data_IF_034728331640
#
_entry.id   IF_034728331640
#
_cell.length_a   1.000
_cell.length_b   1.000
_cell.length_c   1.000
_cell.angle_alpha   90.00
_cell.angle_beta   90.00
_cell.angle_gamma   90.00
#
_symmetry.space_group_name_H-M   'P 1'
#
loop_
_entity.id
_entity.type
_entity.pdbx_description
1 polymer ?
#
# COMPACT_ATOMS: atom_id res chain seq x y z
N UNK A 1 10.72 24.45 -7.22
CA UNK A 1 11.74 23.61 -6.68
C UNK A 1 11.87 22.48 -7.20
N UNK A 2 13.00 21.48 -7.14
CA UNK A 2 12.38 20.17 -7.12
C UNK A 2 11.83 19.23 -6.65
N UNK A 3 10.64 18.50 -6.60
CA UNK A 3 10.39 17.60 -5.76
C UNK A 3 10.90 17.03 -4.80
N UNK A 4 11.17 16.04 -3.40
CA UNK A 4 11.75 15.33 -2.76
C UNK A 4 10.35 14.06 -2.88
N UNK A 5 11.44 13.05 -4.09
CA UNK A 5 11.17 11.69 -4.52
C UNK A 5 10.93 11.37 -3.15
N UNK A 6 9.57 10.35 -2.59
CA UNK A 6 9.88 8.99 -1.94
C UNK A 6 9.07 8.17 -2.67
N UNK A 7 9.70 6.48 -2.30
CA UNK A 7 9.48 5.55 -2.92
C UNK A 7 8.68 5.01 -1.92
N UNK A 8 7.33 4.23 -2.29
CA UNK A 8 6.44 3.58 -1.06
C UNK A 8 6.25 2.50 -1.65
N UNK A 9 6.77 1.22 -0.99
CA UNK A 9 6.65 -0.35 -1.45
C UNK A 9 5.87 -1.14 -0.85
N UNK A 10 4.35 -1.41 -0.90
CA UNK A 10 3.96 -2.29 -0.30
C UNK A 10 2.54 -3.27 -0.98
N UNK A 11 1.95 -4.10 -0.13
CA UNK A 11 0.75 -4.81 -0.78
C UNK A 11 -0.44 -4.52 0.08
N UNK A 12 -1.59 -4.36 -0.64
CA UNK A 12 -2.79 -3.99 -0.24
C UNK A 12 -3.70 -5.08 1.16
N UNK A 13 -2.47 -6.01 1.18
CA UNK A 13 -3.33 -7.23 2.36
C UNK A 13 -2.76 -7.00 3.58
N UNK A 14 -1.03 -6.38 3.30
CA UNK A 14 -0.74 -5.75 4.28
C UNK A 14 -0.84 -4.80 5.60
N UNK A 15 -1.40 -4.97 6.73
CA UNK A 15 -2.18 -3.86 7.49
C UNK A 15 -0.96 -3.06 8.22
N UNK A 16 0.28 -3.59 8.16
CA UNK A 16 1.24 -3.05 8.25
C UNK A 16 1.74 -2.04 7.64
N UNK A 17 1.36 -1.83 6.22
CA UNK A 17 1.91 -1.21 5.18
C UNK A 17 0.48 0.11 5.25
N UNK A 18 -0.55 0.17 5.40
CA UNK A 18 -1.84 1.10 5.89
C UNK A 18 -1.33 1.56 7.44
N UNK A 19 -0.61 1.17 8.11
CA UNK A 19 -0.21 2.00 9.42
C UNK A 19 0.85 2.64 9.05
N UNK A 20 1.87 2.24 8.48
CA UNK A 20 3.00 2.91 7.76
C UNK A 20 2.73 4.18 6.86
N UNK A 21 1.58 4.01 5.93
CA UNK A 21 1.21 5.14 4.92
C UNK A 21 1.12 6.12 5.51
N UNK A 22 -0.18 5.70 6.91
CA UNK A 22 -0.98 6.83 7.65
C UNK A 22 0.45 7.79 8.70
N UNK A 23 1.43 7.06 9.20
CA UNK A 23 2.50 7.89 9.83
C UNK A 23 2.85 8.33 9.13
N UNK A 24 3.66 8.01 7.63
CA UNK A 24 4.02 9.11 6.65
C UNK A 24 3.34 10.14 6.47
N UNK A 25 2.33 9.98 5.99
CA UNK A 25 1.18 11.12 5.40
C UNK A 25 1.34 12.11 6.89
N UNK A 26 0.67 11.34 8.07
CA UNK A 26 0.84 12.41 9.26
C UNK A 26 2.09 13.39 9.02
N UNK A 27 3.52 12.48 9.21
CA UNK A 27 4.66 13.36 8.99
C UNK A 27 5.10 14.48 7.86
N UNK A 28 4.47 13.88 6.79
CA UNK A 28 4.77 14.83 5.38
C UNK A 28 3.84 16.04 5.70
N UNK A 29 2.23 16.23 6.67
CA UNK A 29 1.28 17.03 6.71
C UNK A 29 2.56 18.14 7.95
N UNK A 30 2.94 17.61 8.88
CA UNK A 30 3.31 18.23 9.85
C UNK A 30 4.53 18.97 9.46
N UNK A 31 5.18 18.30 8.76
CA UNK A 31 6.35 18.93 8.25
C UNK A 31 5.92 19.93 7.02
N UNK A 32 4.58 20.26 6.56
CA UNK A 32 3.78 21.42 5.40
C UNK A 32 5.27 20.63 4.12
N UNK A 33 5.18 19.56 4.24
CA UNK A 33 5.89 18.86 2.69
C UNK A 33 4.78 18.21 1.73
N UNK A 34 3.84 18.54 2.01
CA UNK A 34 2.42 17.88 0.93
C UNK A 34 2.88 18.62 -0.33
N UNK A 35 3.43 19.77 -0.73
CA UNK A 35 3.30 20.06 -2.03
C UNK A 35 5.45 19.76 -2.67
N UNK A 36 5.88 19.63 -1.92
CA UNK A 36 7.69 18.98 -1.84
C UNK A 36 7.79 17.56 -2.48
N UNK A 37 6.76 17.00 -1.52
CA UNK A 37 6.97 15.79 -1.77
C UNK A 37 6.24 15.03 -3.32
N UNK A 38 7.13 14.01 -4.01
CA UNK A 38 6.51 13.28 -5.03
C UNK A 38 6.52 11.51 -4.79
N UNK A 39 5.38 11.11 -4.32
CA UNK A 39 5.15 9.76 -3.87
C UNK A 39 5.08 8.55 -5.22
N UNK A 40 6.23 7.73 -5.50
CA UNK A 40 6.51 6.81 -5.83
C UNK A 40 5.71 5.32 -5.36
N UNK A 41 4.26 5.12 -6.04
CA UNK A 41 4.05 3.58 -4.92
C UNK A 41 4.84 2.67 -6.05
N UNK A 42 5.50 1.65 -5.57
CA UNK A 42 5.72 0.17 -6.12
C UNK A 42 4.91 -1.05 -5.51
N UNK A 43 4.35 -1.51 -6.77
CA UNK A 43 3.85 -3.06 -6.40
C UNK A 43 5.14 -4.40 -5.76
N UNK A 44 4.35 -4.73 -4.76
CA UNK A 44 4.86 -6.29 -3.85
C UNK A 44 3.67 -6.93 -3.60
N UNK A 45 3.42 -7.71 -4.12
CA UNK A 45 2.68 -8.94 -3.66
C UNK A 45 3.46 -9.79 -2.74
N UNK A 46 2.67 -9.82 -1.66
CA UNK A 46 3.31 -11.04 -0.57
C UNK A 46 2.45 -12.30 -1.17
N UNK A 47 2.00 -12.65 -1.89
CA UNK A 47 1.00 -13.65 -2.15
C UNK A 47 0.94 -13.98 -4.06
N UNK A 48 2.06 -14.18 -4.61
CA UNK A 48 1.99 -13.61 -5.98
C UNK A 48 1.77 -14.82 -7.05
N UNK A 49 1.19 -16.08 -6.34
CA UNK A 49 0.73 -17.18 -6.65
C UNK A 49 -0.67 -17.62 -5.83
N UNK A 50 -0.98 -16.38 -5.62
CA UNK A 50 -2.73 -15.91 -5.41
C UNK A 50 -3.31 -16.92 -6.43
N UNK A 51 -4.41 -17.80 -6.72
CA UNK A 51 -5.58 -17.60 -7.21
C UNK A 51 -6.14 -16.27 -7.71
N UNK A 52 -6.59 -16.42 -8.79
CA UNK A 52 -7.34 -14.77 -9.44
C UNK A 52 -8.29 -14.26 -8.33
N UNK A 53 -8.99 -16.07 -7.80
CA UNK A 53 -10.50 -15.58 -7.36
C UNK A 53 -9.63 -15.44 -5.81
N UNK A 54 -8.80 -15.44 -5.32
CA UNK A 54 -8.07 -15.48 -3.84
C UNK A 54 -8.21 -17.06 -2.97
N UNK A 55 -8.28 -16.61 -1.99
CA UNK A 55 -8.54 -17.79 -0.82
C UNK A 55 -9.28 -17.55 0.15
N UNK A 56 -10.40 -18.54 0.63
CA UNK A 56 -10.90 -17.92 2.01
C UNK A 56 -9.81 -17.50 3.13
N UNK A 57 -10.04 -16.41 4.01
CA UNK A 57 -9.27 -16.20 4.58
C UNK A 57 -8.48 -16.65 6.14
N UNK A 58 -9.36 -17.55 6.31
CA UNK A 58 -9.29 -19.11 7.74
C UNK A 58 -8.15 -19.58 7.02
N UNK A 59 -8.75 -20.69 6.13
CA UNK A 59 -7.99 -21.38 5.27
C UNK A 59 -6.35 -20.97 5.08
N UNK A 60 -6.72 -19.26 4.32
CA UNK A 60 -5.24 -19.12 3.89
C UNK A 60 -4.01 -18.62 5.32
N UNK A 61 -4.96 -17.83 6.59
CA UNK A 61 -4.15 -17.55 7.41
C UNK A 61 -3.76 -18.88 8.62
N UNK A 62 -4.57 -19.31 8.20
CA UNK A 62 -4.18 -20.47 9.12
C UNK A 62 -3.24 -21.62 8.64
N UNK A 63 -2.98 -22.18 7.37
CA UNK A 63 -2.03 -22.54 6.22
C UNK A 63 -0.61 -21.58 6.57
N UNK A 64 -0.93 -20.51 6.77
CA UNK A 64 0.61 -19.35 6.91
C UNK A 64 0.79 -19.09 8.22
N UNK A 65 0.37 -19.41 9.15
CA UNK A 65 0.72 -18.84 10.38
C UNK A 65 0.61 -19.77 11.32
N UNK A 66 0.34 -21.26 10.74
CA UNK A 66 0.29 -22.50 11.48
C UNK A 66 -1.33 -22.74 12.30
N UNK A 67 -2.19 -21.59 13.18
CA UNK A 67 -3.21 -21.56 13.35
C UNK A 67 -4.15 -20.31 13.67
N UNK A 68 -5.13 -20.50 13.51
CA UNK A 68 -6.58 -20.07 12.85
C UNK A 68 -6.17 -18.41 14.38
N UNK A 69 -5.94 -19.24 15.75
CA UNK A 69 -6.09 -18.81 17.03
C UNK A 69 -4.59 -17.63 16.51
N UNK A 70 -3.70 -18.23 16.49
CA UNK A 70 -2.33 -17.36 16.24
C UNK A 70 -2.91 -16.20 15.71
N UNK A 71 -3.42 -16.46 14.31
CA UNK A 71 -3.52 -15.52 13.23
C UNK A 71 -4.58 -14.45 14.05
N UNK A 72 -5.32 -15.00 14.90
CA UNK A 72 -6.52 -13.76 15.56
C UNK A 72 -5.90 -12.66 16.68
N UNK A 73 -4.30 -13.50 17.11
CA UNK A 73 -3.60 -12.45 18.29
C UNK A 73 -2.79 -11.57 17.54
N UNK A 74 -2.75 -11.81 16.10
CA UNK A 74 -1.88 -10.75 15.26
C UNK A 74 -2.47 -9.92 15.01
N UNK A 75 -3.69 -10.49 14.02
CA UNK A 75 -4.88 -9.37 14.20
C UNK A 75 -5.11 -8.58 15.02
N UNK A 76 -5.53 -8.87 16.18
CA UNK A 76 -5.75 -8.03 17.24
C UNK A 76 -4.37 -6.85 17.83
N UNK A 77 -3.54 -7.43 17.42
CA UNK A 77 -2.16 -6.73 17.69
C UNK A 77 -1.83 -5.52 16.50
N UNK A 78 -2.68 -5.86 15.68
CA UNK A 78 -2.42 -4.89 14.07
C UNK A 78 -3.58 -4.19 14.49
N UNK A 79 -4.55 -4.15 14.82
CA UNK A 79 -5.89 -3.82 15.43
C UNK A 79 -5.40 -2.65 16.23
N UNK A 80 -4.88 -2.81 17.65
CA UNK A 80 -4.64 -2.07 19.04
C UNK A 80 -3.37 -0.96 18.35
N UNK A 81 -2.52 -1.26 17.33
CA UNK A 81 -1.78 -0.56 16.64
C UNK A 81 -2.43 0.60 15.55
N UNK A 82 -3.07 -0.26 15.07
CA UNK A 82 -4.01 0.93 13.50
C UNK A 82 -5.00 1.47 14.50
N UNK A 83 -5.20 1.71 15.56
CA UNK A 83 -6.47 2.33 16.75
C UNK A 83 -5.65 3.45 17.09
N UNK A 84 -4.19 3.65 17.47
CA UNK A 84 -3.27 4.64 17.77
C UNK A 84 -3.26 5.71 16.92
N UNK A 85 -3.09 5.11 15.28
CA UNK A 85 -3.09 5.81 14.10
C UNK A 85 -4.47 6.34 13.73
N UNK A 86 -5.40 6.11 14.34
CA UNK A 86 -6.73 6.45 14.21
C UNK A 86 -7.58 5.25 12.54
N UNK A 87 -7.19 4.27 12.55
CA UNK A 87 -6.87 3.24 11.96
C UNK A 87 -8.11 2.30 12.48
N UNK A 88 -9.29 1.63 11.25
CA UNK A 88 -10.09 0.77 11.90
C UNK A 88 -9.89 -0.38 11.28
N UNK A 89 -10.26 -1.56 11.74
CA UNK A 89 -9.18 -3.54 11.16
C UNK A 89 -10.43 -4.12 12.13
N UNK A 90 -11.49 -3.95 10.74
CA UNK A 90 -12.63 -4.81 11.05
C UNK A 90 -12.21 -6.28 10.75
N UNK A 91 -11.56 -7.39 11.60
CA UNK A 91 -11.18 -8.62 11.02
C UNK A 91 -12.14 -9.21 10.71
N UNK A 92 -13.15 -9.14 11.22
CA UNK A 92 -14.34 -10.27 11.80
C UNK A 92 -15.22 -10.13 10.30
N UNK A 93 -14.97 -9.06 9.38
CA UNK A 93 -15.97 -8.81 8.03
C UNK A 93 -14.73 -9.48 7.36
N UNK A 94 -13.61 -9.86 7.26
CA UNK A 94 -12.97 -9.69 6.28
C UNK A 94 -12.91 -11.26 5.90
N UNK A 95 -13.67 -11.45 4.77
CA UNK A 95 -13.83 -13.37 4.49
C UNK A 95 -12.76 -13.22 3.75
N UNK A 96 -11.88 -12.99 2.60
CA UNK A 96 -11.17 -13.63 1.86
C UNK A 96 -9.73 -12.55 2.15
N UNK A 97 -9.33 -13.20 1.69
CA UNK A 97 -7.18 -13.24 1.07
C UNK A 97 -7.25 -13.13 -0.77
N UNK A 98 -7.32 -11.83 -0.85
CA UNK A 98 -7.65 -11.47 -2.25
C UNK A 98 -6.09 -11.62 -2.93
N UNK A 99 -6.27 -11.90 -4.50
CA UNK A 99 -5.21 -11.49 -4.96
C UNK A 99 -5.23 -9.83 -5.64
N UNK A 100 -4.14 -9.47 -5.21
CA UNK A 100 -4.22 -8.11 -5.25
C UNK A 100 -3.21 -7.25 -6.33
N UNK A 101 -3.28 -8.41 -7.78
CA UNK A 101 -2.62 -7.63 -8.96
C UNK A 101 -3.50 -6.87 -9.65
N UNK A 102 -5.06 -7.33 -9.22
CA UNK A 102 -5.74 -5.89 -10.00
C UNK A 102 -5.51 -4.80 -9.20
N UNK A 103 -5.38 -4.89 -7.54
CA UNK A 103 -5.50 -3.64 -7.09
C UNK A 103 -3.78 -2.76 -7.21
N UNK A 104 -2.75 -3.63 -7.42
CA UNK A 104 -1.64 -2.84 -7.69
C UNK A 104 -1.90 -2.35 -9.26
N UNK A 105 -2.58 -3.38 -9.99
CA UNK A 105 -2.73 -2.27 -11.83
C UNK A 105 -3.73 -1.41 -11.41
N UNK A 106 -4.70 -0.80 -10.65
CA UNK A 106 -5.39 -0.07 -10.54
C UNK A 106 -4.74 1.40 -10.14
N UNK A 107 -3.64 1.34 -9.19
CA UNK A 107 -2.86 1.82 -8.36
C UNK A 107 -2.00 2.92 -9.39
N UNK A 108 -1.34 1.73 -10.52
CA UNK A 108 -0.23 2.25 -11.53
C UNK A 108 -1.02 2.98 -12.37
N UNK A 109 -2.60 2.62 -12.66
CA UNK A 109 -2.98 3.35 -13.61
C UNK A 109 -3.36 4.42 -13.39
N UNK A 110 -3.78 4.74 -12.15
CA UNK A 110 -4.18 6.36 -10.84
C UNK A 110 -2.93 6.66 -10.98
N UNK A 111 -1.77 6.46 -10.97
CA UNK A 111 -0.33 7.33 -10.88
C UNK A 111 -0.10 7.82 -11.83
N UNK A 112 0.04 7.55 -13.50
CA UNK A 112 -0.34 7.49 -14.50
C UNK A 112 -1.17 9.05 -14.69
N UNK A 113 -2.48 8.69 -14.56
CA UNK A 113 -3.44 10.06 -14.70
C UNK A 113 -3.18 11.07 -13.51
N UNK A 114 -2.12 10.71 -12.48
CA UNK A 114 -1.91 12.08 -11.41
C UNK A 114 -2.83 11.64 -10.45
N UNK A 115 -3.71 11.16 -10.42
CA UNK A 115 -4.45 10.25 -9.00
C UNK A 115 -4.32 9.16 -8.35
N UNK A 116 -3.30 8.76 -7.68
CA UNK A 116 -2.91 7.82 -6.80
C UNK A 116 -3.31 8.02 -4.91
N UNK A 117 -2.87 9.06 -5.01
CA UNK A 117 -2.59 8.90 -2.89
C UNK A 117 -3.99 8.81 -2.66
N UNK A 118 -5.24 9.61 -2.62
CA UNK A 118 -6.38 9.26 -2.15
C UNK A 118 -7.10 7.82 -2.29
N UNK A 119 -6.65 6.90 -3.56
CA UNK A 119 -7.19 5.81 -4.32
C UNK A 119 -6.48 4.73 -3.24
N UNK A 120 -5.51 4.80 -2.73
CA UNK A 120 -4.37 3.97 -1.95
C UNK A 120 -4.93 3.79 -0.68
N UNK A 121 -5.24 5.17 0.22
CA UNK A 121 -6.16 5.07 1.39
C UNK A 121 -7.39 4.38 1.20
N UNK A 122 -8.22 4.61 0.34
CA UNK A 122 -9.38 3.93 -0.08
C UNK A 122 -9.45 2.05 -0.18
N UNK A 123 -8.32 1.91 -1.09
CA UNK A 123 -7.97 0.54 -0.81
C UNK A 123 -7.84 0.15 0.26
N UNK A 124 -6.86 0.64 0.95
CA UNK A 124 -7.02 -0.60 2.42
C UNK A 124 -7.91 -0.46 3.36
N UNK A 125 -8.68 1.00 3.33
CA UNK A 125 -10.19 1.14 4.08
C UNK A 125 -11.02 -0.02 3.12
N UNK A 126 -11.01 0.26 2.11
CA UNK A 126 -12.53 -1.34 1.55
C UNK A 126 -12.27 -2.34 2.39
N UNK A 127 -10.84 -2.98 1.74
CA UNK A 127 -10.34 -4.06 2.48
C UNK A 127 -10.37 -4.49 4.23
N UNK A 128 -9.79 -3.63 4.90
CA UNK A 128 -9.52 -3.52 6.25
C UNK A 128 -10.84 -3.34 7.23
N UNK A 129 -11.31 -2.26 6.45
CA UNK A 129 -12.21 -1.32 7.88
C UNK A 129 -13.46 -2.06 7.22
N UNK A 130 -13.96 -2.55 5.61
CA UNK A 130 -15.42 -2.74 4.92
C UNK A 130 -15.47 -4.10 4.76
N UNK A 131 -14.48 -4.87 4.73
CA UNK A 131 -14.37 -6.23 4.05
C UNK A 131 -14.84 -6.45 2.67
N UNK A 132 -14.94 -5.39 1.66
CA UNK A 132 -14.54 -5.56 0.22
C UNK A 132 -13.47 -6.11 -0.05
N UNK A 133 -13.74 -7.30 -1.19
CA UNK A 133 -12.71 -8.24 -1.96
C UNK A 133 -12.20 -6.84 -2.82
N UNK A 134 -11.24 -6.73 -2.62
CA UNK A 134 -10.31 -5.78 -3.44
C UNK A 134 -9.65 -6.98 -4.46
N UNK A 135 -9.79 -8.10 -5.02
CA UNK A 135 -9.61 -8.72 -5.85
C UNK A 135 -10.33 -8.91 -6.97
N UNK A 136 -11.88 -8.58 -6.75
CA UNK A 136 -12.91 -8.26 -7.82
C UNK A 136 -12.85 -6.72 -8.58
N UNK A 137 -13.25 -6.85 -9.68
CA UNK A 137 -13.11 -6.24 -10.70
C UNK A 137 -14.17 -4.72 -10.24
N UNK A 138 -15.48 -5.66 -9.74
CA UNK A 138 -16.15 -4.65 -9.81
C UNK A 138 -16.25 -3.85 -8.53
N UNK A 139 -15.50 -4.43 -7.56
CA UNK A 139 -15.55 -3.78 -6.30
C UNK A 139 -14.01 -2.26 -6.79
N UNK A 140 -13.42 -2.81 -7.53
CA UNK A 140 -12.24 -2.08 -7.76
C UNK A 140 -12.37 -0.40 -8.12
N UNK A 141 -13.80 -0.99 -9.76
CA UNK A 141 -14.57 0.15 -10.09
C UNK A 141 -15.15 1.22 -9.08
N UNK A 142 -16.08 0.30 -8.42
CA UNK A 142 -16.54 1.32 -7.37
C UNK A 142 -15.86 1.82 -6.54
N UNK A 143 -14.54 1.83 -6.03
CA UNK A 143 -13.59 2.36 -5.23
C UNK A 143 -13.12 3.65 -6.30
N UNK A 144 -12.59 3.05 -7.14
CA UNK A 144 -11.91 4.67 -8.21
C UNK A 144 -13.23 5.05 -8.68
N UNK A 145 -14.13 4.95 -8.99
CA UNK A 145 -14.98 6.10 -8.54
C UNK A 145 -15.50 6.96 -7.42
N UNK A 146 -15.18 6.36 -6.36
CA UNK A 146 -15.26 6.95 -4.92
C UNK A 146 -14.52 7.92 -5.21
N UNK A 147 -12.97 7.41 -5.09
CA UNK A 147 -11.78 8.61 -4.94
C UNK A 147 -11.45 9.32 -6.43
N UNK A 148 -12.60 9.54 -7.08
CA UNK A 148 -12.96 10.26 -8.47
C UNK A 148 -12.02 10.17 -9.51
N UNK A 149 -12.19 8.63 -9.68
CA UNK A 149 -11.39 8.45 -11.09
C UNK A 149 -12.50 8.40 -11.92
N UNK A 150 -12.58 8.03 -13.19
CA UNK A 150 -13.57 8.05 -14.62
C UNK A 150 -14.02 6.08 -13.59
N UNK A 151 -14.93 5.78 -14.10
CA UNK A 151 -15.67 4.58 -13.82
C UNK A 151 -15.07 4.12 -15.12
N UNK A 152 -15.81 4.77 -16.11
CA UNK A 152 -15.44 3.82 -17.60
C UNK A 152 -14.14 3.18 -18.08
N UNK A 153 -13.14 4.22 -18.14
CA UNK A 153 -11.73 4.09 -18.48
C UNK A 153 -10.75 3.13 -17.58
N UNK A 154 -11.42 2.95 -16.34
CA UNK A 154 -11.25 2.02 -15.47
C UNK A 154 -11.80 0.69 -15.93
N UNK A 155 -13.19 0.65 -15.84
CA UNK A 155 -13.53 -0.75 -16.42
C UNK A 155 -12.84 -1.28 -17.74
N UNK A 156 -12.59 0.01 -18.53
CA UNK A 156 -11.98 -0.69 -19.79
C UNK A 156 -10.72 -0.86 -19.56
N UNK A 157 -9.77 -0.35 -18.56
CA UNK A 157 -8.11 -0.79 -18.26
C UNK A 157 -8.24 -2.35 -17.60
N UNK A 158 -9.09 -2.42 -16.46
CA UNK A 158 -9.49 -3.54 -15.52
C UNK A 158 -9.77 -4.95 -16.84
N UNK A 159 -10.17 -4.71 -17.76
CA UNK A 159 -11.03 -5.70 -18.68
C UNK A 159 -10.00 -5.85 -19.37
N UNK A 160 -8.78 -5.22 -19.31
CA UNK A 160 -7.47 -5.54 -20.51
C UNK A 160 -5.86 -6.30 -19.31
N UNK A 161 -5.60 -6.26 -20.19
CA UNK A 161 -3.77 -7.27 -19.53
C UNK A 161 -3.07 -5.73 -19.67
N UNK A 162 -3.69 -5.01 -20.14
CA UNK A 162 -2.47 -3.57 -20.01
C UNK A 162 -1.85 -3.35 -18.25
N UNK A 163 -0.46 -3.37 -18.24
CA UNK A 163 -0.25 -2.83 -16.45
C UNK A 163 0.31 -4.57 -15.64
N UNK A 164 0.35 -5.42 -16.26
CA UNK A 164 0.38 -6.65 -15.80
C UNK A 164 1.54 -6.77 -15.90
N UNK A 165 2.41 -7.02 -17.29
CA UNK A 165 3.61 -6.89 -16.86
C UNK A 165 4.80 -5.71 -16.69
N UNK A 166 4.17 -4.58 -16.24
CA UNK A 166 4.93 -3.26 -16.06
C UNK A 166 4.93 -3.76 -14.41
N UNK A 167 3.70 -3.96 -13.54
CA UNK A 167 3.71 -4.39 -12.33
C UNK A 167 4.40 -5.77 -11.73
N UNK A 168 4.68 -6.66 -12.46
CA UNK A 168 5.86 -7.88 -12.34
C UNK A 168 7.37 -7.57 -12.84
N UNK A 169 7.22 -6.27 -13.49
CA UNK A 169 8.96 -6.07 -13.75
C UNK A 169 8.89 -4.71 -12.53
N UNK A 170 8.38 -3.93 -11.90
CA UNK A 170 8.22 -3.43 -10.69
C UNK A 170 8.61 -4.20 -9.43
N UNK A 171 8.29 -5.24 -9.12
CA UNK A 171 8.32 -5.92 -8.47
C UNK A 171 9.33 -6.69 -8.19
N UNK A 172 10.10 -7.36 -9.60
CA UNK A 172 11.65 -7.78 -9.40
C UNK A 172 12.04 -6.84 -9.65
N UNK A 173 12.20 -5.34 -9.71
CA UNK A 173 13.27 -4.42 -9.53
C UNK A 173 13.09 -4.77 -8.46
N UNK A 174 12.44 -4.51 -7.30
CA UNK A 174 11.95 -3.92 -5.83
C UNK A 174 12.96 -5.19 -5.65
N UNK A 175 12.49 -6.22 -5.88
CA UNK A 175 13.54 -7.19 -5.32
C UNK A 175 15.12 -7.44 -5.22
N UNK A 176 15.32 -6.83 -6.52
CA UNK A 176 16.66 -7.16 -7.25
C UNK A 176 17.19 -5.49 -6.26
N UNK A 177 16.61 -4.64 -5.76
CA UNK A 177 17.53 -3.86 -5.28
C UNK A 177 17.39 -4.01 -3.57
N UNK A 178 16.79 -5.50 -3.03
CA UNK A 178 17.29 -5.87 -1.81
C UNK A 178 15.53 -5.43 -1.16
N UNK A 179 14.74 -5.43 -1.66
CA UNK A 179 13.28 -5.20 -0.90
C UNK A 179 12.99 -6.62 -0.62
N UNK A 180 12.90 -7.30 0.19
CA UNK A 180 12.13 -8.62 0.92
C UNK A 180 11.25 -8.70 1.66
N UNK A 181 10.80 -7.62 2.06
CA UNK A 181 9.59 -7.18 2.63
C UNK A 181 9.20 -5.98 2.66
N UNK A 182 7.30 -6.20 2.80
CA UNK A 182 6.88 -4.66 3.26
C UNK A 182 6.11 -4.26 4.73
N UNK A 183 5.83 -2.74 4.73
CA UNK A 183 5.76 -1.67 4.00
C UNK A 183 7.76 -1.63 3.83
N UNK A 184 8.16 -1.08 2.75
CA UNK A 184 9.39 -0.70 2.96
C UNK A 184 9.34 0.88 1.78
N UNK A 185 9.99 2.08 2.54
CA UNK A 185 9.98 2.82 2.05
C UNK A 185 11.56 4.03 2.15
N UNK A 186 11.27 4.51 0.88
CA UNK A 186 12.86 5.13 0.39
C UNK A 186 12.60 6.86 0.62
N UNK A 187 13.08 7.31 1.55
CA UNK A 187 13.50 8.78 1.54
C UNK A 187 15.42 9.28 1.26
N UNK A 188 15.07 10.07 -0.23
CA UNK A 188 16.43 10.15 -0.59
C UNK A 188 17.48 8.86 -0.39
N UNK A 189 18.16 9.20 0.67
CA UNK A 189 19.34 7.68 0.44
C UNK A 189 19.16 6.55 1.33
N UNK A 190 17.95 7.09 2.03
CA UNK A 190 17.28 6.57 3.46
C UNK A 190 16.46 5.80 3.24
N UNK A 191 16.24 4.15 3.71
CA UNK A 191 15.46 2.71 3.45
C UNK A 191 14.85 2.62 5.13
N UNK A 192 13.47 2.93 5.01
CA UNK A 192 12.99 2.66 6.32
C UNK A 192 12.27 1.60 5.86
N UNK A 193 12.28 0.30 6.74
CA UNK A 193 11.53 -0.67 6.66
C UNK A 193 10.39 -1.08 7.85
N UNK A 194 9.61 -1.94 7.37
CA UNK A 194 8.47 -1.75 8.38
C UNK A 194 7.45 -0.79 9.19
N UNK A 195 6.45 -0.67 9.68
CA UNK A 195 5.75 0.36 10.03
C UNK A 195 6.56 1.03 11.27
N UNK A 196 7.68 1.85 10.95
CA UNK A 196 8.52 2.56 11.84
C UNK A 196 7.54 4.01 12.48
N UNK A 197 8.01 4.15 13.65
CA UNK A 197 7.16 5.61 14.38
C UNK A 197 7.63 6.59 13.56
N UNK A 198 7.14 7.97 13.98
CA UNK A 198 7.30 9.47 12.99
C UNK A 198 8.56 9.67 13.46
N UNK A 199 9.05 9.69 14.71
CA UNK A 199 10.90 10.22 14.35
C UNK A 199 11.93 9.42 13.31
N UNK A 200 11.26 8.15 13.16
CA UNK A 200 12.37 7.60 11.77
C UNK A 200 12.01 8.51 10.72
N UNK A 201 10.92 8.71 10.32
CA UNK A 201 10.40 9.62 8.87
C UNK A 201 11.14 11.00 9.39
N UNK A 202 10.79 11.44 10.08
CA UNK A 202 11.21 12.86 10.41
C UNK A 202 13.33 12.88 10.90
N UNK A 203 13.45 11.94 10.97
CA UNK A 203 14.93 11.99 10.42
C UNK A 203 15.79 11.72 8.57
N UNK A 204 14.47 11.06 8.55
CA UNK A 204 14.91 10.55 6.36
C UNK A 204 14.56 11.54 6.14
N UNK A 205 13.52 12.98 6.41
CA UNK A 205 13.13 14.00 5.84
C UNK A 205 14.33 15.29 6.17
N UNK A 206 14.62 14.85 7.55
CA UNK A 206 15.96 15.52 7.84
C UNK A 206 17.37 15.32 7.44
N UNK A 207 17.28 14.33 6.65
CA UNK A 207 18.81 14.34 6.06
C UNK A 207 18.83 14.38 4.56
N UNK A 208 17.54 14.22 4.16
CA UNK A 208 17.42 14.15 2.67
C UNK A 208 17.55 15.44 1.60
N UNK A 209 16.83 16.49 2.85
CA UNK A 209 16.74 17.80 2.82
C UNK A 209 18.25 18.54 3.50
N UNK A 210 19.06 17.77 4.62
CA UNK A 210 20.16 17.91 4.71
C UNK A 210 21.53 18.27 3.10
N UNK A 211 21.10 16.76 2.67
CA UNK A 211 21.88 16.24 1.43
C UNK A 211 21.40 17.40 0.22
N UNK A 212 20.99 17.85 0.28
CA UNK A 212 20.20 19.11 -1.09
C UNK A 212 20.85 20.11 -0.46
N UNK A 213 21.22 20.62 0.48
CA UNK A 213 21.55 22.07 0.87
C UNK A 213 23.26 22.14 0.54
N UNK A 214 24.10 20.70 0.39
CA UNK A 214 25.20 20.38 0.39
C UNK A 214 25.25 20.44 -0.94
N UNK A 215 24.72 20.61 -2.43
CA UNK A 215 24.87 20.49 -3.69
C UNK A 215 24.53 21.70 -4.35
N UNK A 216 24.17 23.14 -3.50
CA UNK A 216 24.09 24.25 -4.42
C UNK A 216 25.16 25.32 -3.46
#
# INVERSE_FOLDING_TARGET
MKKQEITLTYDFICPWCWIAERRLARVVDDLGLADAVDARIVPYELNPAMPVEGMDRNAYRTAKFGSWARSQAMDAHVAEAGRAEGLQFHYAIVDRTPNTLLAHRLVWFAQRNGNASGLVDALFGAYFRDGRDIGDAAVLIDIAAEAGLDADAVTAFLASDEGTTEIRALEAEAIRQGIGSVPSMQIGQTVITGAQPDAVFRDAFADAVGALAIIE
#
